data_IF_573580719004
#
_entry.id   IF_573580719004
#
_cell.length_a   1.000
_cell.length_b   1.000
_cell.length_c   1.000
_cell.angle_alpha   90.00
_cell.angle_beta   90.00
_cell.angle_gamma   90.00
#
_symmetry.space_group_name_H-M   'P 1'
#
loop_
_entity.id
_entity.type
_entity.pdbx_description
1 polymer ?
#
# COMPACT_ATOMS: atom_id res chain seq x y z
N UNK A 1 -6.57 -8.04 12.90
CA UNK A 1 -6.52 -9.20 11.72
C UNK A 1 -5.10 -8.62 11.20
N UNK A 2 -4.28 -9.67 10.77
CA UNK A 2 -3.53 -8.93 9.56
C UNK A 2 -3.41 -10.11 8.65
N UNK A 3 -3.45 -9.56 7.57
CA UNK A 3 -3.06 -9.79 6.36
C UNK A 3 -2.43 -10.15 5.91
N UNK A 4 -1.84 -11.63 5.17
CA UNK A 4 -0.60 -12.00 4.56
C UNK A 4 -0.79 -11.52 2.99
N UNK A 5 -0.48 -10.81 2.43
CA UNK A 5 -0.45 -10.52 0.81
C UNK A 5 0.60 -11.09 0.12
N UNK A 6 1.74 -11.53 0.82
CA UNK A 6 3.19 -12.54 0.13
C UNK A 6 2.19 -13.46 -0.70
N UNK A 7 1.17 -14.20 -0.43
CA UNK A 7 1.12 -15.37 -1.06
C UNK A 7 0.28 -14.90 -2.32
N UNK A 8 -0.35 -13.88 -2.45
CA UNK A 8 -1.13 -13.10 -3.58
C UNK A 8 0.12 -12.67 -4.53
N UNK A 9 1.38 -12.63 -4.41
CA UNK A 9 2.14 -12.01 -4.96
C UNK A 9 3.45 -12.62 -5.48
N UNK A 10 4.25 -12.34 -6.64
CA UNK A 10 5.60 -13.04 -6.52
C UNK A 10 6.73 -11.94 -6.75
N UNK A 11 7.45 -11.95 -6.41
CA UNK A 11 9.34 -11.32 -6.18
C UNK A 11 9.30 -10.21 -7.09
N UNK A 12 8.86 -10.16 -8.56
CA UNK A 12 8.63 -9.32 -9.62
C UNK A 12 7.61 -8.16 -9.30
N UNK A 13 6.76 -8.34 -8.97
CA UNK A 13 5.53 -7.77 -8.70
C UNK A 13 5.38 -6.39 -7.78
N UNK A 14 5.01 -4.91 -8.30
CA UNK A 14 5.13 -3.68 -7.25
C UNK A 14 3.75 -3.94 -7.28
N UNK A 15 3.64 -3.71 -5.82
CA UNK A 15 1.86 -3.90 -5.16
C UNK A 15 1.36 -2.55 -4.41
N UNK A 16 0.86 -1.14 -4.15
CA UNK A 16 0.37 -0.49 -3.65
C UNK A 16 -0.85 -0.83 -3.18
N UNK A 17 -1.06 -1.04 -1.52
CA UNK A 17 -2.13 -1.39 -0.68
C UNK A 17 -3.02 -0.02 -0.07
N UNK A 18 -3.96 0.40 -0.47
CA UNK A 18 -4.86 1.58 -0.29
C UNK A 18 -5.52 1.33 0.75
N UNK A 19 -5.93 1.51 2.48
CA UNK A 19 -6.78 1.19 2.92
C UNK A 19 -7.70 2.59 3.68
N UNK A 20 -8.69 2.02 4.16
CA UNK A 20 -9.28 3.21 5.32
C UNK A 20 -8.71 3.09 6.59
N UNK A 21 -7.86 1.88 7.06
CA UNK A 21 -7.25 1.51 8.34
C UNK A 21 -5.92 0.16 7.77
N UNK A 22 -5.07 0.46 8.74
CA UNK A 22 -3.97 -0.54 8.47
C UNK A 22 -4.18 -1.97 8.40
N UNK A 23 -3.35 -2.98 7.29
CA UNK A 23 -4.20 -4.37 7.29
C UNK A 23 -3.52 -4.92 7.92
N UNK A 24 -2.17 -4.82 8.48
CA UNK A 24 -0.78 -5.26 8.54
C UNK A 24 -0.01 -4.72 9.74
N UNK A 25 0.88 -5.19 10.79
CA UNK A 25 1.59 -4.44 11.67
C UNK A 25 2.92 -4.54 11.49
N UNK A 26 3.05 -5.20 10.70
CA UNK A 26 4.90 -5.28 9.93
C UNK A 26 5.61 -4.56 9.43
N UNK A 27 4.51 -3.19 8.64
CA UNK A 27 5.30 -2.53 7.66
C UNK A 27 4.23 -0.74 8.52
N UNK A 28 5.08 0.34 7.87
CA UNK A 28 4.62 1.36 7.88
C UNK A 28 3.57 2.27 6.66
N UNK A 29 2.32 2.28 7.61
CA UNK A 29 1.04 3.32 6.59
C UNK A 29 1.46 4.21 6.50
N UNK A 30 1.14 4.87 5.20
CA UNK A 30 1.55 6.63 4.97
C UNK A 30 -0.02 6.65 4.78
N UNK A 31 -0.53 7.92 5.76
CA UNK A 31 -1.49 8.24 5.66
C UNK A 31 -1.61 9.37 4.54
N UNK A 32 -2.88 9.38 3.76
CA UNK A 32 -3.29 10.18 2.97
C UNK A 32 -4.64 11.32 3.46
N UNK A 33 -4.26 12.63 4.27
CA UNK A 33 -5.04 13.47 5.00
C UNK A 33 -6.17 14.27 3.98
N UNK A 34 -7.54 14.76 4.56
CA UNK A 34 -8.17 15.44 3.49
C UNK A 34 -7.68 16.37 2.93
N UNK A 35 -7.82 16.18 1.58
CA UNK A 35 -7.27 17.84 0.86
C UNK A 35 -5.98 17.40 0.51
N UNK A 36 -5.07 16.44 0.61
CA UNK A 36 -3.81 15.67 -0.04
C UNK A 36 -4.21 14.61 -1.22
N UNK A 37 -3.62 14.65 -2.32
CA UNK A 37 -4.27 13.39 -3.13
C UNK A 37 -2.78 12.76 -3.33
N UNK A 38 -2.48 11.41 -3.86
CA UNK A 38 -1.26 10.56 -4.34
C UNK A 38 -1.49 9.97 -5.48
N UNK A 39 -0.58 10.38 -6.75
CA UNK A 39 -0.26 9.77 -7.57
C UNK A 39 0.06 7.88 -7.63
N UNK A 40 -0.22 7.46 -8.31
CA UNK A 40 0.57 5.84 -8.38
C UNK A 40 0.92 5.83 -9.82
N UNK A 41 1.93 4.93 -10.30
CA UNK A 41 2.45 4.76 -11.82
C UNK A 41 3.19 4.18 -11.79
N UNK A 42 2.40 2.49 -12.19
CA UNK A 42 3.06 1.04 -12.00
C UNK A 42 3.39 0.78 -10.62
N UNK A 43 2.64 0.96 -9.79
CA UNK A 43 2.76 0.53 -8.57
C UNK A 43 3.35 1.39 -7.59
N UNK A 44 3.94 2.08 -8.20
CA UNK A 44 4.92 3.37 -7.09
C UNK A 44 4.58 4.54 -6.89
N UNK A 45 4.69 4.95 -5.79
CA UNK A 45 4.12 6.30 -5.61
C UNK A 45 4.61 7.58 -6.67
N UNK A 46 4.24 8.48 -6.65
CA UNK A 46 4.95 9.75 -7.10
C UNK A 46 5.58 10.68 -6.35
N UNK A 47 5.91 11.17 -6.53
CA UNK A 47 6.38 12.76 -6.13
C UNK A 47 5.44 14.22 -6.61
#
# INVERSE_FOLDING_TARGET
>A
MEIDFLQQTTPKDVVTVIATQPLTGNETWHRIVPGEWALFYLGERQE
#
